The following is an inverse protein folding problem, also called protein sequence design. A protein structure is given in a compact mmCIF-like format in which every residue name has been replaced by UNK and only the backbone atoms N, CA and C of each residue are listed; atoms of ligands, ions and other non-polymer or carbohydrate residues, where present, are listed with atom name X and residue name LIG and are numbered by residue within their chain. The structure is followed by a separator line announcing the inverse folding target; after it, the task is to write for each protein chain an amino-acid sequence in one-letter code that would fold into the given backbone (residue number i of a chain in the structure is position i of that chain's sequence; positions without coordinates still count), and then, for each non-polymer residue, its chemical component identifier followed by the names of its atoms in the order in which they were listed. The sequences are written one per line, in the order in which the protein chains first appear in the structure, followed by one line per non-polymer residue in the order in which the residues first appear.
data_IF_755362493401
#
_entry.id   IF_755362493401
#
_cell.length_a   1.000
_cell.length_b   1.000
_cell.length_c   1.000
_cell.angle_alpha   90.00
_cell.angle_beta   90.00
_cell.angle_gamma   90.00
#
_symmetry.space_group_name_H-M   'P 1'
#
loop_
_entity.id
_entity.type
_entity.pdbx_description
1 polymer ?
#
# COMPACT_ATOMS: atom_id res chain seq x y z
N UNK A 1 -15.30 12.85 10.18
CA UNK A 1 -14.58 11.90 8.85
C UNK A 1 -13.49 10.98 9.14
N UNK A 2 -14.44 9.60 8.21
CA UNK A 2 -13.90 8.30 8.44
C UNK A 2 -12.66 8.57 8.18
N UNK A 3 -11.92 7.64 8.67
CA UNK A 3 -10.39 6.98 8.05
C UNK A 3 -10.81 6.66 6.53
N UNK A 4 -11.52 6.04 6.14
CA UNK A 4 -11.34 5.55 4.81
C UNK A 4 -11.44 6.96 3.86
N UNK A 5 -12.32 7.91 4.31
CA UNK A 5 -12.70 9.05 3.81
C UNK A 5 -10.88 9.86 3.79
N UNK A 6 -9.83 9.94 4.59
CA UNK A 6 -8.45 10.54 4.02
C UNK A 6 -8.02 9.59 3.32
N UNK A 7 -7.70 8.23 3.08
CA UNK A 7 -6.95 7.88 2.40
C UNK A 7 -7.35 7.93 1.01
N UNK A 8 -8.46 8.10 1.06
CA UNK A 8 -8.89 7.87 -0.59
C UNK A 8 -9.46 9.59 -1.36
N UNK A 9 -9.42 10.10 -0.20
CA UNK A 9 -10.29 12.01 -0.84
C UNK A 9 -8.92 12.47 -1.87
N UNK A 10 -7.69 11.65 -1.96
CA UNK A 10 -7.02 12.39 -3.08
C UNK A 10 -6.28 11.32 -3.85
N UNK A 11 -6.99 10.47 -4.30
CA UNK A 11 -7.08 9.56 -5.48
C UNK A 11 -8.01 9.62 -6.42
N UNK A 12 -7.66 9.60 -7.91
CA UNK A 12 -8.79 9.84 -8.61
C UNK A 12 -9.97 8.66 -9.30
N UNK A 13 -10.72 8.34 -9.71
CA UNK A 13 -11.83 7.40 -9.97
C UNK A 13 -11.12 5.54 -10.17
N UNK A 14 -9.89 5.96 -10.74
CA UNK A 14 -9.54 4.76 -11.20
C UNK A 14 -8.57 4.18 -9.55
N UNK A 15 -7.94 4.83 -9.62
CA UNK A 15 -7.10 4.69 -8.28
C UNK A 15 -7.83 4.39 -7.19
N UNK A 16 -8.63 5.03 -6.44
CA UNK A 16 -9.60 4.57 -5.65
C UNK A 16 -10.20 3.10 -5.91
N UNK A 17 -10.67 2.32 -7.32
CA UNK A 17 -11.42 1.64 -7.59
C UNK A 17 -9.79 0.36 -7.10
N UNK A 18 -9.06 0.98 -7.78
CA UNK A 18 -7.74 -0.09 -7.47
C UNK A 18 -6.97 -0.26 -5.96
N UNK A 19 -8.22 0.32 -5.41
CA UNK A 19 -7.32 0.67 -3.42
C UNK A 19 -8.76 -0.30 -3.06
N UNK A 20 -9.35 -0.23 -3.78
CA UNK A 20 -10.95 -0.89 -2.91
C UNK A 20 -11.15 -1.96 -3.30
N UNK A 21 -10.72 -2.67 -4.32
CA UNK A 21 -10.90 -3.91 -4.76
C UNK A 21 -10.35 -5.01 -4.08
N UNK A 22 -11.37 -5.82 -3.24
CA UNK A 22 -11.03 -7.13 -2.25
C UNK A 22 -10.89 -8.30 -2.57
N UNK A 23 -11.49 -8.89 -3.76
CA UNK A 23 -12.26 -10.12 -4.05
C UNK A 23 -10.85 -10.11 -5.18
N UNK A 24 -10.65 -11.87 -4.88
CA UNK A 24 -9.45 -12.29 -6.12
C UNK A 24 -8.15 -11.38 -6.47
N UNK A 25 -7.02 -11.90 -7.47
CA UNK A 25 -6.50 -11.27 -8.08
C UNK A 25 -6.64 -10.32 -8.53
N UNK A 26 -5.81 -9.26 -8.27
CA UNK A 26 -5.97 -7.86 -9.20
C UNK A 26 -4.55 -7.25 -9.43
N UNK A 27 -4.70 -7.23 -11.53
CA UNK A 27 -3.65 -6.61 -12.15
C UNK A 27 -4.09 -4.76 -12.16
N UNK A 28 -3.37 -4.28 -12.22
CA UNK A 28 -3.00 -2.43 -11.89
C UNK A 28 -1.98 -2.40 -13.21
N UNK A 29 -2.68 -1.88 -14.42
CA UNK A 29 -1.95 -1.85 -15.69
C UNK A 29 -1.82 -0.27 -15.47
N UNK A 30 -0.63 0.48 -15.47
CA UNK A 30 -0.19 1.82 -15.71
C UNK A 30 0.86 2.37 -16.20
N UNK A 31 0.81 3.44 -16.59
CA UNK A 31 1.40 4.44 -17.31
C UNK A 31 2.69 4.85 -16.64
N UNK A 32 3.86 5.02 -16.79
CA UNK A 32 4.73 6.19 -15.95
C UNK A 32 3.76 7.29 -15.89
N UNK A 33 4.42 7.70 -14.35
CA UNK A 33 3.39 9.28 -13.94
C UNK A 33 2.49 8.95 -13.18
N UNK A 34 1.75 7.92 -13.68
CA UNK A 34 0.05 7.50 -13.59
C UNK A 34 0.26 7.11 -11.61
N UNK A 35 0.89 7.05 -10.76
CA UNK A 35 0.79 7.31 -9.31
C UNK A 35 0.80 5.32 -8.59
N UNK A 36 1.27 5.02 -9.64
CA UNK A 36 1.72 2.98 -9.18
C UNK A 36 1.83 2.77 -7.78
N UNK A 37 3.07 3.63 -7.29
CA UNK A 37 3.50 3.11 -5.98
C UNK A 37 2.61 4.16 -4.99
N UNK A 38 1.66 5.09 -4.96
CA UNK A 38 0.92 5.55 -4.84
C UNK A 38 -0.85 5.11 -3.88
N UNK A 39 -0.63 4.15 -5.27
CA UNK A 39 -2.06 3.01 -5.79
C UNK A 39 -1.45 2.55 -4.25
N UNK A 40 -0.58 1.51 -4.27
CA UNK A 40 0.04 0.29 -3.71
C UNK A 40 -0.15 0.59 -2.13
N UNK A 41 0.57 1.89 -1.95
CA UNK A 41 0.78 2.61 -0.80
C UNK A 41 -0.66 2.82 -0.04
N UNK A 42 -1.70 3.64 -0.73
CA UNK A 42 -2.68 3.23 -0.33
C UNK A 42 -3.87 2.28 -0.05
N UNK A 43 -3.23 1.28 -0.73
CA UNK A 43 -4.58 0.20 -0.86
C UNK A 43 -3.98 -0.81 0.55
N UNK A 44 -2.06 -0.85 0.52
CA UNK A 44 -2.01 -1.14 2.33
C UNK A 44 -2.63 -0.54 3.09
N UNK A 45 -2.50 0.74 3.20
CA UNK A 45 -3.31 1.61 4.34
C UNK A 45 -4.55 1.34 4.21
N UNK A 46 -5.42 1.08 3.04
CA UNK A 46 -7.25 0.51 3.21
C UNK A 46 -7.63 -0.51 3.84
N UNK A 47 -6.58 -1.39 3.53
CA UNK A 47 -6.84 -2.76 4.19
C UNK A 47 -6.62 -2.65 5.23
N UNK A 48 -5.72 -1.96 6.03
CA UNK A 48 -5.00 -1.81 7.60
C UNK A 48 -6.06 -0.93 8.38
N UNK A 49 -6.42 0.01 7.78
CA UNK A 49 -7.18 0.98 8.26
C UNK A 49 -9.08 0.75 8.59
N UNK A 50 -9.19 0.87 7.18
CA UNK A 50 -10.49 0.23 6.91
C UNK A 50 -11.22 -1.17 7.01
N UNK A 51 -10.09 -2.17 6.24
CA UNK A 51 -10.52 -3.54 6.03
C UNK A 51 -10.06 -4.24 7.43
N UNK A 52 -9.55 -3.63 8.94
CA UNK A 52 -8.88 -3.82 9.84
C UNK A 52 -7.87 -5.15 9.14
N UNK A 53 -7.25 -5.63 8.31
CA UNK A 53 -6.57 -6.36 7.91
C UNK A 53 -5.54 -6.19 9.11
N UNK A 54 -4.83 -7.18 9.94
CA UNK A 54 -3.41 -7.22 10.53
C UNK A 54 -2.20 -6.68 9.74
N UNK A 55 -1.43 -5.74 10.08
CA UNK A 55 -0.15 -5.59 9.46
C UNK A 55 0.39 -7.13 9.15
N UNK A 56 0.62 -7.97 9.99
CA UNK A 56 1.31 -9.41 9.72
C UNK A 56 1.06 -10.19 8.46
N UNK A 57 -0.34 -9.80 8.25
CA UNK A 57 -0.78 -10.36 6.66
C UNK A 57 -0.21 -9.92 5.55
N UNK A 58 -0.02 -8.65 5.71
CA UNK A 58 0.40 -7.82 4.07
C UNK A 58 1.84 -8.00 4.21
N UNK A 59 2.47 -8.69 2.79
CA UNK A 59 3.07 -8.73 2.71
C UNK A 59 3.52 -7.72 1.50
N UNK A 60 4.24 -6.72 1.29
CA UNK A 60 4.37 -5.52 -0.28
C UNK A 60 6.33 -5.51 -0.73
N UNK A 61 6.28 -6.07 -1.90
CA UNK A 61 7.29 -7.03 -2.60
C UNK A 61 7.98 -5.65 -3.65
N UNK A 62 9.44 -5.11 -3.88
CA UNK A 62 9.60 -4.84 -5.19
C UNK A 62 10.77 -5.29 -5.49
N UNK A 63 11.44 -4.82 -6.80
CA UNK A 63 12.93 -4.95 -7.30
C UNK A 63 13.74 -3.95 -6.34
N UNK A 64 13.72 -2.88 -5.82
CA UNK A 64 14.79 -2.22 -5.69
C UNK A 64 15.00 -1.44 -3.99
N UNK A 65 15.79 -1.89 -3.07
CA UNK A 65 15.98 -1.57 -1.69
C UNK A 65 15.61 0.19 -1.50
N UNK A 66 15.50 1.44 -3.15
CA UNK A 66 15.37 2.43 -2.80
C UNK A 66 13.07 2.47 -3.04
N UNK A 67 12.86 1.67 -3.77
CA UNK A 67 11.72 1.56 -3.64
C UNK A 67 11.02 0.84 -2.34
N UNK A 68 11.18 -0.01 -1.86
CA UNK A 68 11.22 -0.54 -0.40
C UNK A 68 11.12 0.17 0.27
N UNK A 69 12.13 1.41 1.09
CA UNK A 69 12.26 2.25 1.61
C UNK A 69 11.29 3.31 1.39
N UNK A 70 11.16 3.91 0.13
CA UNK A 70 10.06 4.68 -0.10
C UNK A 70 8.86 4.48 0.11
N UNK A 71 8.62 3.37 -0.30
CA UNK A 71 7.18 2.55 -0.03
C UNK A 71 6.71 2.40 1.68
N UNK A 72 8.07 1.69 2.27
CA UNK A 72 7.39 2.32 3.72
C UNK A 72 7.54 3.48 4.36
N UNK A 73 8.30 4.59 3.90
CA UNK A 73 8.09 6.06 4.51
C UNK A 73 7.13 6.38 3.99
N UNK A 74 6.19 6.08 2.68
CA UNK A 74 4.76 6.75 2.56
C UNK A 74 4.07 5.90 3.65
N UNK A 75 4.15 4.28 3.67
CA UNK A 75 2.94 3.77 4.64
C UNK A 75 3.50 4.70 6.14
N UNK A 76 4.52 5.45 6.61
CA UNK A 76 4.67 5.57 7.90
C UNK A 76 3.94 6.79 7.93
N UNK A 77 3.41 7.72 7.03
CA UNK A 77 2.82 9.03 6.98
C UNK A 77 1.10 8.42 6.79
N UNK A 78 0.80 7.62 5.87
CA UNK A 78 -0.50 6.87 6.38
C UNK A 78 -1.03 6.14 6.91
N UNK A 79 -0.32 5.42 8.13
CA UNK A 79 -0.84 4.68 9.03
C UNK A 79 -0.04 4.39 10.10
N UNK A 80 1.19 5.84 9.99
CA UNK A 80 2.28 5.92 11.62
C UNK A 80 3.05 4.43 11.75
N UNK A 81 4.08 4.76 12.37
CA UNK A 81 5.08 4.02 12.52
C UNK A 81 5.18 2.57 13.18
N UNK A 82 4.29 2.50 14.13
CA UNK A 82 3.48 1.34 15.20
C UNK A 82 3.13 0.05 13.92
N UNK A 83 2.07 0.56 13.26
CA UNK A 83 1.59 -0.29 12.33
C UNK A 83 2.30 -0.23 11.05
N UNK A 84 3.39 0.13 10.36
CA UNK A 84 4.55 -0.24 9.74
C UNK A 84 5.34 -0.85 10.19
N UNK A 85 5.86 -0.49 11.34
CA UNK A 85 6.73 -1.34 11.65
C UNK A 85 6.49 -3.20 11.49
N UNK A 86 4.91 -3.51 11.48
CA UNK A 86 4.40 -4.52 11.83
C UNK A 86 4.24 -5.25 10.47
N UNK A 87 4.36 -4.05 8.97
CA UNK A 87 4.28 -4.85 7.76
C UNK A 87 5.45 -5.22 7.57
N UNK A 88 5.34 -6.61 6.42
CA UNK A 88 6.64 -7.09 5.75
C UNK A 88 7.04 -6.43 4.35
N UNK A 89 7.61 -5.13 4.31
CA UNK A 89 8.37 -4.54 3.12
C UNK A 89 9.34 -4.96 2.63
N UNK A 90 9.87 -5.11 1.62
CA UNK A 90 11.36 -5.28 1.03
C UNK A 90 11.21 -5.82 -0.50
N UNK A 91 12.68 -5.67 -0.68
CA UNK A 91 12.72 -6.52 -1.96
C UNK A 91 12.61 -7.84 -2.26
N UNK A 92 12.03 -8.74 -3.28
CA UNK A 92 12.16 -10.43 -3.55
C UNK A 92 13.78 -10.64 -2.48
N UNK A 93 14.89 -10.36 -2.70
CA UNK A 93 15.74 -11.11 -2.18
C UNK A 93 16.00 -10.77 -0.44
N UNK A 94 15.35 -9.30 -0.02
CA UNK A 94 15.45 -9.60 1.57
C UNK A 94 13.93 -10.53 2.21
N UNK A 95 13.22 -10.79 1.68
CA UNK A 95 11.94 -11.71 1.59
C UNK A 95 11.98 -13.27 1.77
N UNK A 96 13.23 -13.62 0.88
CA UNK A 96 13.60 -14.95 0.94
C UNK A 96 14.69 -15.37 1.53
N UNK A 97 15.61 -14.66 2.40
CA UNK A 97 16.64 -15.10 3.33
C UNK A 97 16.35 -14.75 4.70
#
# INVERSE_FOLDING_TARGET
MTIASTILSTLNEPQQRAVQTMGGPVLVLAGPGSGKTRVLTHRVAYLISEKRVDPYNILAVTFTNKAAKEMKERLNVLIGDELTKRLTVGTFHSVCV
#
